data_IF_906267314013
#
_entry.id   IF_906267314013
#
_cell.length_a   1.000
_cell.length_b   1.000
_cell.length_c   1.000
_cell.angle_alpha   90.00
_cell.angle_beta   90.00
_cell.angle_gamma   90.00
#
_symmetry.space_group_name_H-M   'P 1'
#
loop_
_entity.id
_entity.type
_entity.pdbx_description
1 polymer ?
#
# COMPACT_ATOMS: atom_id res chain seq x y z
N UNK A 1 -8.43 10.82 -20.84
CA UNK A 1 -9.57 9.66 -21.05
C UNK A 1 -9.27 8.33 -20.54
N UNK A 2 -9.07 8.06 -19.67
CA UNK A 2 -8.89 6.53 -19.67
C UNK A 2 -10.22 5.78 -19.66
N UNK A 3 -10.65 5.31 -20.09
CA UNK A 3 -11.64 4.27 -20.15
C UNK A 3 -11.94 3.29 -19.09
N UNK A 4 -13.01 3.90 -18.54
CA UNK A 4 -13.37 2.97 -17.28
C UNK A 4 -13.98 1.56 -17.27
N UNK A 5 -14.18 1.19 -18.47
CA UNK A 5 -14.54 0.21 -19.38
C UNK A 5 -13.52 -0.87 -19.22
N UNK A 6 -12.09 -1.04 -18.97
CA UNK A 6 -11.34 -2.17 -19.42
C UNK A 6 -10.99 -3.05 -17.96
N UNK A 7 -11.91 -2.66 -16.70
CA UNK A 7 -11.82 -3.07 -15.54
C UNK A 7 -12.44 -4.30 -14.80
N UNK A 8 -13.51 -4.22 -15.97
CA UNK A 8 -14.51 -5.29 -15.61
C UNK A 8 -14.24 -5.93 -16.09
N UNK A 9 -14.16 -6.24 -17.05
CA UNK A 9 -13.49 -7.67 -18.28
C UNK A 9 -12.25 -8.48 -17.53
N UNK A 10 -11.72 -7.91 -17.34
CA UNK A 10 -10.54 -8.76 -16.17
C UNK A 10 -10.51 -9.76 -15.10
N UNK A 11 -11.89 -9.61 -14.49
CA UNK A 11 -12.22 -10.72 -13.63
C UNK A 11 -12.91 -11.91 -14.15
N UNK A 12 -13.28 -12.19 -15.51
CA UNK A 12 -14.89 -12.88 -16.02
C UNK A 12 -13.53 -14.28 -16.57
N UNK A 13 -12.41 -13.78 -16.82
CA UNK A 13 -11.32 -15.21 -17.49
C UNK A 13 -10.40 -15.94 -16.54
N UNK A 14 -10.93 -17.15 -16.13
CA UNK A 14 -10.57 -18.01 -15.61
C UNK A 14 -9.11 -18.55 -16.19
N UNK A 15 -8.60 -18.53 -17.31
CA UNK A 15 -7.68 -18.88 -17.83
C UNK A 15 -6.44 -17.81 -17.64
N UNK A 16 -6.87 -16.40 -17.56
CA UNK A 16 -5.48 -15.41 -17.01
C UNK A 16 -5.30 -16.02 -15.38
N UNK A 17 -6.15 -16.42 -14.41
CA UNK A 17 -5.99 -16.62 -13.57
C UNK A 17 -4.72 -17.54 -13.03
N UNK A 18 -5.06 -18.77 -14.09
CA UNK A 18 -4.04 -19.89 -13.94
C UNK A 18 -2.33 -19.72 -14.21
N UNK A 19 -2.19 -18.53 -15.63
CA UNK A 19 -1.10 -18.19 -15.74
C UNK A 19 -0.79 -17.23 -14.90
N UNK A 20 -1.36 -16.93 -14.45
CA UNK A 20 -0.77 -15.44 -12.86
C UNK A 20 -0.35 -16.39 -11.53
N UNK A 21 -0.17 -17.22 -11.38
CA UNK A 21 0.17 -18.20 -10.54
C UNK A 21 1.64 -18.28 -10.64
N UNK A 22 2.26 -18.18 -12.05
CA UNK A 22 3.72 -18.31 -12.50
C UNK A 22 4.74 -17.30 -12.21
N UNK A 23 4.08 -16.05 -11.73
CA UNK A 23 4.61 -14.65 -11.84
C UNK A 23 5.77 -14.46 -12.53
N UNK A 24 5.87 -14.68 -13.63
CA UNK A 24 7.83 -14.23 -14.16
C UNK A 24 7.98 -13.05 -13.98
N UNK A 25 6.96 -11.92 -13.90
CA UNK A 25 7.74 -10.28 -13.72
C UNK A 25 7.79 -10.41 -11.85
N UNK A 26 7.63 -11.35 -11.27
CA UNK A 26 7.66 -10.62 -9.85
C UNK A 26 9.28 -11.56 -9.62
N UNK A 27 9.71 -12.81 -10.21
CA UNK A 27 11.07 -13.57 -10.27
C UNK A 27 11.86 -12.25 -10.77
N UNK A 28 11.86 -11.67 -11.98
CA UNK A 28 12.84 -10.91 -12.81
C UNK A 28 13.20 -9.42 -11.78
N UNK A 29 12.11 -9.09 -11.03
CA UNK A 29 12.25 -7.89 -9.98
C UNK A 29 13.25 -8.19 -9.03
N UNK A 30 12.97 -9.37 -8.29
CA UNK A 30 14.07 -10.47 -7.20
C UNK A 30 15.68 -10.14 -7.49
N UNK A 31 15.71 -10.25 -9.03
CA UNK A 31 17.09 -10.46 -9.45
C UNK A 31 17.70 -8.98 -9.22
N UNK A 32 17.06 -8.24 -9.55
CA UNK A 32 17.52 -6.61 -9.62
C UNK A 32 18.01 -6.25 -8.15
N UNK A 33 19.51 -6.63 -8.30
CA UNK A 33 20.41 -5.63 -7.15
C UNK A 33 19.99 -4.52 -6.60
N UNK A 34 20.86 -5.16 -5.15
CA UNK A 34 21.06 -3.97 -4.10
C UNK A 34 21.20 -2.06 -4.57
N UNK A 35 19.87 -1.39 -4.48
CA UNK A 35 20.23 -0.22 -5.02
C UNK A 35 20.98 0.51 -3.28
N UNK A 36 21.88 1.38 -3.57
CA UNK A 36 22.08 2.40 -2.47
C UNK A 36 21.16 3.24 -1.82
N UNK A 37 21.07 3.51 -0.73
CA UNK A 37 19.63 4.04 -0.22
C UNK A 37 19.52 5.54 -1.07
N UNK A 38 18.70 6.15 -1.64
CA UNK A 38 18.65 7.73 -2.50
C UNK A 38 18.39 8.37 -1.72
N UNK A 39 18.54 9.44 -1.79
CA UNK A 39 18.42 10.61 -1.32
C UNK A 39 17.08 10.98 -1.58
N UNK A 40 16.75 11.64 -0.29
CA UNK A 40 15.06 12.23 -0.35
C UNK A 40 14.79 12.98 -1.69
N UNK A 41 13.92 12.34 -2.18
CA UNK A 41 13.10 12.68 -3.61
C UNK A 41 11.79 13.80 -3.54
N UNK A 42 11.40 14.26 -3.68
CA UNK A 42 9.90 14.69 -4.16
C UNK A 42 9.25 13.64 -4.53
N UNK A 43 7.87 14.12 -3.96
CA UNK A 43 6.74 13.13 -4.01
C UNK A 43 6.33 12.41 -5.40
N UNK A 44 7.19 13.45 -6.15
CA UNK A 44 6.45 13.28 -7.61
C UNK A 44 6.54 12.05 -8.45
N UNK A 45 7.18 11.13 -7.83
CA UNK A 45 7.76 9.76 -8.53
C UNK A 45 6.33 8.43 -7.71
N UNK A 46 5.41 9.20 -7.30
CA UNK A 46 4.48 7.62 -6.80
C UNK A 46 3.63 7.86 -7.44
N UNK A 47 3.26 6.95 -8.57
CA UNK A 47 2.48 6.41 -9.04
C UNK A 47 2.24 4.92 -8.69
N UNK A 48 1.37 5.14 -7.40
CA UNK A 48 0.78 3.72 -6.98
C UNK A 48 0.01 3.06 -7.55
N UNK A 49 0.77 1.72 -8.02
CA UNK A 49 0.02 1.03 -8.43
C UNK A 49 -0.53 -0.07 -7.70
N UNK A 50 -2.20 0.28 -7.91
CA UNK A 50 -3.25 -0.87 -7.14
C UNK A 50 -3.07 -1.97 -8.05
N UNK A 51 -2.23 -2.54 -9.10
CA UNK A 51 -2.72 -3.94 -9.68
C UNK A 51 -2.32 -5.07 -8.49
N UNK A 52 -1.78 -4.97 -7.86
CA UNK A 52 -1.45 -5.97 -7.04
C UNK A 52 -3.16 -6.27 -6.09
N UNK A 53 -3.71 -5.05 -5.40
CA UNK A 53 -4.87 -5.12 -4.43
C UNK A 53 -5.94 -5.51 -5.66
N UNK A 54 -5.92 -5.56 -6.89
CA UNK A 54 -6.92 -5.61 -8.13
C UNK A 54 -6.78 -6.91 -8.35
N UNK A 55 -5.84 -7.63 -8.52
CA UNK A 55 -5.30 -9.05 -8.71
C UNK A 55 -6.33 -9.88 -7.07
N UNK A 56 -6.70 -9.34 -5.70
CA UNK A 56 -6.73 -10.19 -5.10
C UNK A 56 -6.31 -10.18 -3.68
N UNK A 57 -4.79 -9.50 -3.94
CA UNK A 57 -3.51 -9.80 -3.14
C UNK A 57 -3.61 -8.56 -1.89
N UNK A 58 -3.01 -8.79 -0.85
CA UNK A 58 -2.41 -7.87 -0.17
C UNK A 58 -1.14 -7.96 0.24
N UNK A 59 -0.18 -6.72 0.03
CA UNK A 59 1.07 -7.56 0.76
C UNK A 59 1.41 -7.42 2.32
N UNK A 60 0.82 -6.42 2.66
CA UNK A 60 1.15 -7.02 4.34
C UNK A 60 2.51 -6.76 4.85
N UNK A 61 3.06 -5.96 4.32
CA UNK A 61 4.74 -5.34 4.75
C UNK A 61 5.27 -4.23 3.63
N UNK A 62 4.12 -3.25 3.52
CA UNK A 62 4.68 -2.25 2.89
C UNK A 62 5.69 -0.97 3.73
N UNK A 63 6.62 -0.63 2.98
CA UNK A 63 7.73 -0.32 4.00
C UNK A 63 8.76 1.03 2.51
N UNK A 64 9.15 1.73 3.05
CA UNK A 64 10.76 1.53 2.34
C UNK A 64 11.41 1.10 1.61
N UNK A 65 12.30 0.50 2.18
CA UNK A 65 12.75 -0.94 1.50
C UNK A 65 11.87 -1.62 0.88
N UNK A 66 10.88 -2.04 0.32
CA UNK A 66 9.93 -2.62 -0.15
C UNK A 66 9.24 -2.06 -1.64
N UNK A 67 10.39 -0.59 -1.40
CA UNK A 67 10.14 -0.02 -2.57
C UNK A 67 11.13 0.70 -3.49
N UNK A 68 10.95 0.59 -4.49
CA UNK A 68 12.21 1.31 -5.24
C UNK A 68 11.71 2.15 -6.75
N UNK A 69 11.95 2.72 -6.83
CA UNK A 69 12.24 3.38 -8.28
C UNK A 69 12.84 2.53 -9.55
N UNK A 70 12.61 2.42 -10.85
CA UNK A 70 13.20 1.71 -11.69
C UNK A 70 14.26 2.13 -12.44
N UNK A 71 15.26 1.80 -13.70
CA UNK A 71 16.73 2.43 -13.38
C UNK A 71 16.57 3.61 -13.85
N UNK A 72 17.70 4.73 -13.87
CA UNK A 72 17.47 5.51 -14.56
C UNK A 72 17.67 5.84 -15.74
N UNK A 73 16.90 6.45 -16.39
CA UNK A 73 17.31 6.44 -17.66
C UNK A 73 16.03 5.20 -18.98
N UNK A 74 15.71 4.98 -17.93
CA UNK A 74 14.33 3.70 -18.57
C UNK A 74 13.37 4.19 -18.22
N UNK A 75 11.87 3.95 -19.36
CA UNK A 75 10.30 4.17 -18.96
C UNK A 75 10.28 4.10 -17.59
N UNK A 76 10.58 3.02 -16.86
CA UNK A 76 10.37 2.20 -15.31
C UNK A 76 11.11 3.20 -14.29
N UNK A 77 11.47 3.71 -14.31
CA UNK A 77 12.00 5.33 -13.73
C UNK A 77 10.81 5.86 -13.53
N UNK A 78 9.94 6.14 -14.26
CA UNK A 78 8.69 6.75 -13.47
C UNK A 78 7.75 6.08 -12.84
N UNK A 79 7.98 4.94 -12.30
CA UNK A 79 7.27 3.83 -11.39
C UNK A 79 7.48 3.42 -10.02
N UNK A 80 6.97 3.56 -8.97
CA UNK A 80 7.18 2.90 -8.12
C UNK A 80 7.20 1.36 -8.38
N UNK A 81 8.01 0.53 -7.94
CA UNK A 81 8.12 -1.05 -7.82
C UNK A 81 8.33 -1.45 -6.37
N UNK A 82 7.28 -2.32 -6.51
CA UNK A 82 6.88 -3.01 -4.84
C UNK A 82 7.66 -4.49 -5.12
N UNK A 83 8.04 -4.54 -3.77
CA UNK A 83 9.02 -6.02 -4.29
C UNK A 83 8.55 -7.13 -2.70
N UNK A 84 9.09 -8.07 -2.30
CA UNK A 84 8.88 -8.76 -1.33
C UNK A 84 7.41 -9.14 -0.91
N UNK A 85 6.92 -10.16 -1.76
CA UNK A 85 5.32 -10.48 -1.73
C UNK A 85 5.57 -11.74 -0.69
N UNK A 86 6.74 -11.51 0.07
CA UNK A 86 6.86 -12.95 0.99
C UNK A 86 5.47 -13.21 2.41
N UNK A 87 5.21 -11.96 2.44
CA UNK A 87 4.42 -11.66 3.00
C UNK A 87 2.73 -11.63 2.63
N UNK A 88 2.38 -12.03 1.61
CA UNK A 88 1.71 -11.09 0.79
C UNK A 88 -0.03 -12.45 0.67
N UNK A 89 -1.09 -12.22 0.65
CA UNK A 89 -1.73 -12.99 1.11
C UNK A 89 -3.35 -12.75 0.76
N UNK A 90 -3.71 -14.05 -0.45
CA UNK A 90 -4.97 -13.76 -1.25
C UNK A 90 -5.71 -13.04 -0.57
N UNK A 91 -6.78 -12.23 -0.47
CA UNK A 91 -8.26 -11.78 0.20
C UNK A 91 -9.43 -12.31 -0.77
N UNK A 92 -8.78 -12.32 -1.90
CA UNK A 92 -10.27 -12.95 -2.44
C UNK A 92 -9.74 -14.66 -2.86
N UNK A 93 -10.61 -15.31 -2.66
CA UNK A 93 -10.46 -17.08 -3.06
C UNK A 93 -11.38 -17.28 -4.15
N UNK A 94 -10.80 -18.13 -4.93
CA UNK A 94 -11.30 -18.23 -5.80
C UNK A 94 -12.24 -19.92 -5.83
N UNK A 95 -13.32 -20.37 -5.54
CA UNK A 95 -13.66 -21.47 -5.38
C UNK A 95 -13.62 -22.28 -6.67
N UNK A 96 -13.25 -24.13 -6.11
CA UNK A 96 -13.72 -24.41 -7.55
C UNK A 96 -15.18 -24.25 -8.49
N UNK A 97 -16.19 -24.09 -7.68
CA UNK A 97 -17.22 -23.61 -8.55
C UNK A 97 -18.28 -22.03 -8.03
N UNK A 98 -18.20 -21.62 -8.78
CA UNK A 98 -19.00 -20.07 -8.14
C UNK A 98 -18.15 -19.00 -8.35
N UNK A 99 -18.69 -17.98 -8.18
CA UNK A 99 -18.03 -16.40 -8.29
C UNK A 99 -16.80 -16.10 -6.95
N UNK A 100 -15.81 -15.20 -7.33
CA UNK A 100 -14.90 -15.08 -6.36
C UNK A 100 -15.34 -14.71 -5.19
N UNK A 101 -14.97 -15.03 -3.73
CA UNK A 101 -15.53 -14.59 -2.87
C UNK A 101 -14.35 -13.74 -1.75
N UNK A 102 -14.60 -13.28 -1.19
CA UNK A 102 -13.96 -12.51 0.24
C UNK A 102 -13.51 -13.76 1.42
N UNK A 103 -12.30 -14.02 1.04
CA UNK A 103 -11.80 -15.09 2.35
C UNK A 103 -12.31 -14.35 3.91
N UNK A 104 -12.97 -14.87 4.52
CA UNK A 104 -13.37 -14.85 5.77
C UNK A 104 -11.91 -14.43 6.74
N UNK A 105 -12.03 -13.35 7.64
CA UNK A 105 -10.86 -12.75 8.36
C UNK A 105 -11.03 -14.12 10.02
N UNK A 106 -9.98 -14.18 10.08
CA UNK A 106 -9.30 -14.97 11.14
C UNK A 106 -9.50 -14.07 12.35
N UNK A 107 -10.41 -14.62 13.15
CA UNK A 107 -10.47 -13.91 15.00
C UNK A 107 -9.27 -13.38 15.66
N UNK A 108 -8.37 -14.26 15.01
CA UNK A 108 -6.86 -14.05 14.91
C UNK A 108 -5.34 -14.12 14.43
N UNK A 109 -5.04 -13.40 14.01
CA UNK A 109 -4.33 -13.22 12.59
C UNK A 109 -2.58 -13.32 13.85
N UNK A 110 -1.79 -14.01 13.30
CA UNK A 110 -0.32 -13.74 14.04
C UNK A 110 0.16 -12.56 13.30
N UNK A 111 0.93 -11.93 14.12
CA UNK A 111 1.63 -10.28 13.22
C UNK A 111 2.37 -11.08 12.48
N UNK A 112 2.56 -9.92 11.37
CA UNK A 112 2.78 -9.61 9.56
C UNK A 112 3.15 -8.23 9.69
N UNK A 113 4.46 -8.47 8.95
CA UNK A 113 4.72 -6.79 9.00
C UNK A 113 5.77 -5.95 9.91
N UNK A 114 5.98 -4.83 9.49
CA UNK A 114 6.64 -4.00 10.56
C UNK A 114 6.36 -3.23 10.90
N UNK A 115 6.91 -3.10 12.87
CA UNK A 115 6.04 -2.46 13.65
C UNK A 115 6.03 -0.88 13.73
N UNK A 116 7.08 -0.33 13.00
CA UNK A 116 7.03 0.91 11.99
C UNK A 116 5.73 1.35 11.52
N UNK A 117 5.48 0.79 10.70
CA UNK A 117 4.34 0.85 9.46
C UNK A 117 3.26 0.26 9.28
N UNK A 118 3.56 -0.77 10.28
CA UNK A 118 1.96 -1.52 10.26
C UNK A 118 0.93 -0.93 10.49
N UNK A 119 -0.42 -0.47 10.55
CA UNK A 119 -2.02 -0.57 11.22
C UNK A 119 -1.69 -0.85 12.37
N UNK A 120 -2.73 -0.33 13.16
CA UNK A 120 -2.85 -0.53 14.55
C UNK A 120 -3.78 -1.63 14.68
N UNK A 121 -4.96 -2.24 13.64
CA UNK A 121 -5.37 -3.28 13.32
C UNK A 121 -3.75 -4.69 13.95
N UNK A 122 -3.31 -4.70 12.66
CA UNK A 122 -2.01 -5.35 12.77
C UNK A 122 -1.41 -5.69 13.91
N UNK A 123 -1.43 -4.62 14.95
CA UNK A 123 -0.75 -4.95 16.46
C UNK A 123 -1.52 -5.20 17.24
N UNK A 124 -2.97 -5.32 17.32
CA UNK A 124 -3.87 -5.86 17.80
C UNK A 124 -4.49 -7.15 17.27
N UNK A 125 -3.51 -8.24 16.29
CA UNK A 125 -3.70 -9.25 15.81
C UNK A 125 -5.00 -9.24 15.08
N UNK A 126 -5.52 -8.43 14.55
CA UNK A 126 -6.93 -8.80 13.70
C UNK A 126 -6.51 -9.23 12.23
N UNK A 127 -7.09 -9.79 11.45
CA UNK A 127 -7.16 -10.00 10.02
C UNK A 127 -6.77 -9.34 9.19
N UNK A 128 -5.45 -9.12 8.74
CA UNK A 128 -4.98 -7.91 8.07
C UNK A 128 -5.88 -7.94 6.40
N UNK A 129 -6.27 -6.31 6.04
CA UNK A 129 -7.13 -6.41 4.76
C UNK A 129 -6.35 -5.44 4.33
N UNK A 130 -6.79 -4.68 2.87
CA UNK A 130 -6.79 -3.47 1.89
C UNK A 130 -6.15 -2.12 2.96
N UNK A 131 -7.11 -2.08 3.84
CA UNK A 131 -7.38 -0.65 4.46
C UNK A 131 -5.72 -1.05 5.34
N UNK A 132 -5.12 -2.23 5.67
CA UNK A 132 -3.82 -2.24 6.54
C UNK A 132 -2.59 -1.78 5.59
N UNK A 133 -2.24 -2.27 4.44
CA UNK A 133 -1.56 -1.40 3.43
C UNK A 133 -1.98 -0.17 3.29
N UNK A 134 -2.85 0.37 3.14
CA UNK A 134 -2.55 1.90 2.92
C UNK A 134 -2.49 2.73 4.34
N UNK A 135 -2.78 2.34 5.44
CA UNK A 135 -2.05 2.71 6.89
C UNK A 135 -0.63 2.66 6.29
N UNK A 136 0.12 1.59 6.19
CA UNK A 136 1.63 1.21 5.66
C UNK A 136 1.86 2.22 4.64
N UNK A 137 0.98 2.75 3.46
CA UNK A 137 1.26 3.64 2.71
C UNK A 137 1.24 5.55 3.55
N UNK A 138 -0.12 5.29 4.53
CA UNK A 138 0.37 6.70 5.05
C UNK A 138 1.62 6.97 5.69
N UNK A 139 2.18 6.08 6.42
CA UNK A 139 2.61 6.18 7.44
C UNK A 139 4.18 6.25 6.78
N UNK A 140 4.18 5.63 5.60
CA UNK A 140 5.70 6.10 4.52
C UNK A 140 5.41 7.54 3.81
N UNK A 141 3.94 7.80 3.94
CA UNK A 141 4.21 9.44 3.38
C UNK A 141 4.51 10.11 4.81
N UNK A 142 3.91 9.78 5.15
CA UNK A 142 4.62 11.05 6.82
C UNK A 142 5.98 10.97 6.84
N UNK A 143 6.90 9.84 6.97
CA UNK A 143 7.81 9.90 7.37
C UNK A 143 9.03 10.68 5.84
N UNK A 144 8.69 10.93 4.88
CA UNK A 144 8.58 11.22 4.11
C UNK A 144 9.11 12.58 4.46
N UNK A 145 8.09 13.37 5.24
CA UNK A 145 7.68 14.45 5.54
C UNK A 145 8.69 14.87 6.88
N UNK A 146 9.19 13.70 7.71
CA UNK A 146 9.72 13.89 8.97
C UNK A 146 9.91 12.67 9.60
N UNK A 147 10.78 12.40 10.82
CA UNK A 147 10.46 11.04 11.41
C UNK A 147 8.90 10.63 12.26
N UNK A 148 8.74 9.72 12.18
CA UNK A 148 7.61 9.37 12.73
C UNK A 148 7.13 9.26 14.06
N UNK A 149 6.45 9.35 15.29
CA UNK A 149 6.41 10.08 16.10
C UNK A 149 6.98 8.92 17.18
N UNK A 150 6.83 7.79 17.06
CA UNK A 150 7.34 6.03 17.51
C UNK A 150 8.27 5.84 16.79
N UNK A 151 9.22 6.86 15.84
CA UNK A 151 10.62 6.27 14.95
C UNK A 151 11.77 5.51 16.15
N UNK A 152 11.72 6.38 17.24
CA UNK A 152 12.64 5.92 18.41
C UNK A 152 12.09 4.53 18.98
N UNK A 153 10.98 4.12 19.17
CA UNK A 153 10.39 3.49 20.44
C UNK A 153 10.74 2.00 19.53
N UNK A 154 11.02 0.98 20.36
CA UNK A 154 11.39 -0.22 20.03
C UNK A 154 10.08 -1.31 20.30
N UNK A 155 9.46 -0.87 21.85
CA UNK A 155 8.86 -1.67 22.37
C UNK A 155 6.70 -1.55 21.55
N UNK A 156 6.87 -2.82 21.03
CA UNK A 156 5.62 -3.20 20.30
C UNK A 156 4.09 -2.17 21.32
N UNK A 157 4.06 -2.92 22.62
CA UNK A 157 2.64 -2.16 22.66
C UNK A 157 2.87 -0.82 23.03
N UNK A 158 3.97 0.47 23.22
CA UNK A 158 3.99 1.46 23.38
C UNK A 158 4.07 2.22 22.29
N UNK A 159 4.25 1.50 20.69
CA UNK A 159 4.10 2.05 19.64
C UNK A 159 2.70 1.47 19.26
N UNK A 160 2.14 0.81 19.48
CA UNK A 160 0.55 0.66 18.86
C UNK A 160 -0.06 1.43 19.74
N UNK A 161 -0.12 1.60 21.12
CA UNK A 161 -0.89 2.55 21.83
C UNK A 161 -0.64 4.27 21.52
N UNK A 162 0.60 4.61 20.74
CA UNK A 162 0.88 6.12 20.58
C UNK A 162 0.19 5.67 19.28
N UNK A 163 0.56 5.13 18.61
CA UNK A 163 -0.53 5.20 17.11
C UNK A 163 -1.90 4.92 16.97
N UNK A 164 -2.36 4.68 18.32
CA UNK A 164 -4.13 4.70 18.97
C UNK A 164 -4.73 6.18 19.12
N UNK A 165 -3.48 6.00 20.03
CA UNK A 165 -4.11 7.59 21.05
C UNK A 165 -3.37 8.89 19.98
N UNK A 166 -2.83 9.15 19.23
CA UNK A 166 -1.77 10.10 18.27
C UNK A 166 -3.38 10.50 17.32
N UNK A 167 -3.12 11.80 17.22
CA UNK A 167 -4.17 12.71 16.54
C UNK A 167 -4.09 13.00 15.52
N UNK A 168 -4.47 12.68 14.38
CA UNK A 168 -4.16 12.90 13.20
C UNK A 168 -3.86 13.99 12.37
N UNK A 169 -4.55 15.42 13.17
CA UNK A 169 -3.43 16.65 12.65
C UNK A 169 -2.48 16.75 12.82
N UNK A 170 -2.21 16.40 14.47
CA UNK A 170 -0.66 16.20 14.94
C UNK A 170 0.32 15.64 14.12
N UNK A 171 -0.40 14.18 13.72
CA UNK A 171 0.76 12.74 12.87
C UNK A 171 0.99 13.76 11.43
N UNK A 172 0.09 14.51 10.94
CA UNK A 172 -0.11 15.21 9.57
C UNK A 172 0.38 16.85 9.42
N UNK A 173 0.96 17.69 10.82
CA UNK A 173 1.07 18.66 11.09
C UNK A 173 1.98 18.67 10.04
N UNK A 174 3.01 18.43 9.15
CA UNK A 174 3.75 18.95 8.43
C UNK A 174 3.73 18.40 7.00
N UNK A 175 2.46 17.81 6.51
CA UNK A 175 2.01 17.29 5.75
C UNK A 175 0.79 18.18 4.79
N UNK A 176 1.14 17.76 3.71
CA UNK A 176 -0.41 18.14 2.61
C UNK A 176 -1.70 17.93 3.26
N UNK A 177 -2.55 19.48 3.36
CA UNK A 177 -4.19 19.00 4.33
C UNK A 177 -4.26 17.93 2.98
N UNK A 178 -4.41 17.18 2.02
CA UNK A 178 -4.98 16.13 1.10
C UNK A 178 -4.77 14.80 2.00
N UNK A 179 -3.46 14.76 3.21
CA UNK A 179 -3.17 13.65 3.62
C UNK A 179 -4.09 13.48 4.39
N UNK A 180 -4.47 14.71 5.44
CA UNK A 180 -5.54 14.49 6.78
C UNK A 180 -6.72 13.65 5.72
N UNK A 181 -7.50 14.39 4.67
CA UNK A 181 -8.74 13.95 4.12
C UNK A 181 -8.40 12.17 3.78
N UNK A 182 -7.28 11.89 3.30
CA UNK A 182 -6.89 10.63 3.12
C UNK A 182 -6.92 9.56 4.03
N UNK A 183 -6.55 10.07 5.68
CA UNK A 183 -6.70 9.68 6.96
C UNK A 183 -7.81 9.38 7.35
N UNK A 184 -8.89 10.55 7.15
CA UNK A 184 -9.81 10.20 7.52
C UNK A 184 -10.80 9.21 6.46
N UNK A 185 -10.62 9.22 5.36
CA UNK A 185 -10.80 8.21 4.27
C UNK A 185 -10.75 6.41 5.29
N UNK A 186 -9.05 6.39 5.67
CA UNK A 186 -8.53 5.13 6.28
C UNK A 186 -9.52 4.46 7.68
N UNK A 187 -10.20 6.09 8.08
CA UNK A 187 -10.64 5.51 9.69
C UNK A 187 -12.12 5.01 9.77
N UNK A 188 -12.67 5.19 8.19
CA UNK A 188 -13.83 4.81 7.83
C UNK A 188 -14.04 3.29 7.56
N UNK A 189 -12.70 2.55 6.97
CA UNK A 189 -12.74 1.22 6.41
C UNK A 189 -12.46 -0.03 7.59
N UNK A 190 -12.87 -1.16 6.85
CA UNK A 190 -12.34 -2.53 7.82
C UNK A 190 -12.06 -3.29 6.55
N UNK A 191 -11.84 -4.61 7.21
CA UNK A 191 -11.17 -5.64 6.46
C UNK A 191 -12.25 -5.69 5.23
N UNK A 192 -14.28 -5.40 5.25
CA UNK A 192 -14.71 -5.83 4.52
C UNK A 192 -14.95 -4.70 3.26
N UNK A 193 -14.64 -3.47 4.04
CA UNK A 193 -15.15 -2.08 2.83
C UNK A 193 -13.92 -1.58 1.78
N UNK A 194 -14.52 -1.96 0.94
CA UNK A 194 -13.31 -1.47 -0.53
C UNK A 194 -13.22 0.30 0.00
N UNK A 195 -12.05 0.06 -0.20
CA UNK A 195 -11.51 1.45 -0.24
C UNK A 195 -11.56 2.42 -1.74
N UNK A 196 -12.09 3.59 -1.20
CA UNK A 196 -11.79 4.53 -2.44
C UNK A 196 -11.05 4.90 -3.04
N UNK A 197 -10.45 4.01 -3.96
CA UNK A 197 -8.95 4.42 -4.89
C UNK A 197 -9.21 5.62 -5.52
N UNK A 198 -10.07 5.95 -6.56
CA UNK A 198 -10.29 7.09 -7.27
C UNK A 198 -10.01 8.37 -6.24
N UNK A 199 -10.55 8.55 -5.21
CA UNK A 199 -10.45 9.24 -4.17
C UNK A 199 -8.95 9.28 -3.65
N UNK A 200 -8.33 8.43 -3.32
CA UNK A 200 -7.19 7.90 -3.14
C UNK A 200 -5.79 8.61 -3.63
N UNK A 201 -6.20 8.41 -5.14
CA UNK A 201 -5.48 9.01 -6.31
C UNK A 201 -5.91 10.40 -6.48
N UNK A 202 -6.77 10.70 -6.44
CA UNK A 202 -7.21 12.20 -6.44
C UNK A 202 -6.27 12.79 -6.11
N UNK A 203 -6.32 12.66 -4.03
CA UNK A 203 -5.88 13.47 -3.29
C UNK A 203 -4.08 13.28 -3.65
N UNK A 204 -3.40 12.36 -3.82
CA UNK A 204 -2.15 12.19 -4.17
C UNK A 204 -1.68 12.87 -5.28
N UNK A 205 -2.59 13.34 -6.42
CA UNK A 205 -2.32 13.89 -7.38
C UNK A 205 -2.57 15.37 -7.10
N UNK A 206 -3.32 15.99 -6.15
CA UNK A 206 -3.77 17.33 -6.08
C UNK A 206 -2.19 17.75 -4.69
N UNK A 207 -2.08 16.61 -3.96
CA UNK A 207 -0.33 16.89 -3.10
C UNK A 207 0.50 17.35 -4.38
N UNK A 208 0.35 16.81 -5.42
CA UNK A 208 1.39 16.58 -6.59
C UNK A 208 1.40 18.05 -7.22
N UNK A 209 -0.03 18.44 -7.67
CA UNK A 209 -0.14 19.86 -8.23
C UNK A 209 0.42 20.89 -7.24
N UNK A 210 -0.28 20.60 -6.01
CA UNK A 210 0.22 22.00 -4.98
C UNK A 210 1.77 21.88 -4.88
N UNK A 211 2.46 20.86 -5.20
CA UNK A 211 4.43 20.62 -4.98
C UNK A 211 4.67 21.67 -6.20
N UNK A 212 4.07 21.73 -7.48
CA UNK A 212 4.09 21.99 -8.66
C UNK A 212 4.96 21.19 -9.03
N UNK A 213 5.08 19.62 -8.91
CA UNK A 213 5.58 18.80 -9.63
C UNK A 213 4.45 17.81 -10.67
N UNK A 214 5.19 17.78 -11.62
CA UNK A 214 4.58 16.97 -12.75
C UNK A 214 4.00 15.77 -13.00
N UNK A 215 3.19 15.01 -13.35
CA UNK A 215 3.06 13.77 -13.00
C UNK A 215 3.07 13.74 -14.54
N UNK A 216 4.13 12.32 -14.76
CA UNK A 216 4.68 12.46 -16.46
C UNK A 216 4.20 11.09 -17.29
#
# INVERSE_FOLDING_TARGET
MIRAGAISTALDDRRQWKIRRDFPLLREVQQTTRVPAPRPRPLSTVVWNPVYISFGFIHRDLKPANVAVGPVGTPQFRFLHIFDFGLAREYIVMPRTGPPKMRRPRQRAHFRGTLRYCSVNTHEKGEQGRDDDLWCLLYMLVELRGPLPWSKVRERRLISRIKRTIDMEKLLENCPVELLVFAEHLTTLNYYIRPNYALLYQLLLQVMEAGKIRAY
#
